data_IF_084298877773
#
_entry.id   IF_084298877773
#
_cell.length_a   1.000
_cell.length_b   1.000
_cell.length_c   1.000
_cell.angle_alpha   90.00
_cell.angle_beta   90.00
_cell.angle_gamma   90.00
#
_symmetry.space_group_name_H-M   'P 1'
#
loop_
_entity.id
_entity.type
_entity.pdbx_description
1 polymer ?
#
# COMPACT_ATOMS: atom_id res chain seq x y z
N UNK A 1 -10.98 28.93 37.09
CA UNK A 1 -11.07 29.51 35.56
C UNK A 1 -11.46 28.20 34.60
N UNK A 2 -12.19 27.36 34.69
CA UNK A 2 -12.31 26.14 33.37
C UNK A 2 -13.36 26.95 32.45
N UNK A 3 -12.90 27.41 31.36
CA UNK A 3 -13.90 27.34 30.12
C UNK A 3 -15.15 26.60 30.08
N UNK A 4 -16.21 26.49 30.34
CA UNK A 4 -17.37 25.25 29.93
C UNK A 4 -17.37 25.75 28.56
N UNK A 5 -17.13 24.76 27.35
CA UNK A 5 -17.59 24.59 26.20
C UNK A 5 -19.37 24.82 25.87
N UNK A 6 -20.05 25.05 25.65
CA UNK A 6 -21.15 25.48 25.24
C UNK A 6 -21.34 24.74 23.75
N UNK A 7 -21.20 23.71 23.63
CA UNK A 7 -21.45 22.38 22.05
C UNK A 7 -22.43 21.73 22.17
N UNK A 8 -23.14 21.51 23.42
CA UNK A 8 -23.95 20.15 23.65
C UNK A 8 -25.74 20.60 23.21
N UNK A 9 -25.95 21.74 22.08
CA UNK A 9 -27.28 22.06 21.54
C UNK A 9 -27.69 21.66 20.04
N UNK A 10 -26.66 20.53 19.48
CA UNK A 10 -27.04 20.49 17.74
C UNK A 10 -27.70 19.10 17.77
N UNK A 11 -27.35 18.01 18.93
CA UNK A 11 -27.50 16.94 18.18
C UNK A 11 -28.73 16.08 18.72
N UNK A 12 -30.01 16.63 19.85
CA UNK A 12 -30.55 15.92 20.57
C UNK A 12 -31.52 15.98 19.69
N UNK A 13 -31.73 16.83 18.29
CA UNK A 13 -32.72 16.48 17.44
C UNK A 13 -32.79 15.66 16.43
N UNK A 14 -31.83 15.10 15.95
CA UNK A 14 -31.55 14.19 14.98
C UNK A 14 -31.63 12.45 14.95
N UNK A 15 -31.27 12.21 16.42
CA UNK A 15 -31.42 10.27 17.02
C UNK A 15 -31.63 10.27 17.98
N UNK A 16 -32.19 10.88 19.10
CA UNK A 16 -32.96 10.86 20.01
C UNK A 16 -32.29 9.91 21.40
N UNK A 17 -31.05 9.92 21.50
CA UNK A 17 -30.16 9.73 22.27
C UNK A 17 -29.71 10.58 23.05
N UNK A 18 -30.60 10.40 24.56
CA UNK A 18 -30.06 11.50 25.60
C UNK A 18 -28.67 11.49 26.37
N UNK A 19 -27.45 11.71 25.49
CA UNK A 19 -26.20 11.43 25.86
C UNK A 19 -25.47 11.73 27.33
N UNK A 20 -25.94 12.81 28.54
CA UNK A 20 -26.19 13.40 29.51
C UNK A 20 -26.63 11.83 30.72
N UNK A 21 -26.93 10.66 30.23
CA UNK A 21 -27.13 10.05 30.89
C UNK A 21 -25.78 8.59 31.31
N UNK A 22 -25.17 9.10 30.28
CA UNK A 22 -23.86 8.43 30.21
C UNK A 22 -22.87 8.86 31.04
N UNK A 23 -22.82 8.85 32.25
CA UNK A 23 -21.38 8.77 33.69
C UNK A 23 -20.47 8.39 32.61
N UNK A 24 -18.99 9.06 32.41
CA UNK A 24 -18.40 8.30 32.03
C UNK A 24 -17.69 7.48 33.10
N UNK A 25 -17.65 6.11 32.89
CA UNK A 25 -17.23 5.22 33.31
C UNK A 25 -15.88 5.09 33.72
N UNK A 26 -14.96 4.38 34.79
CA UNK A 26 -13.71 4.09 34.59
C UNK A 26 -13.48 2.60 34.30
N UNK A 27 -12.40 2.28 33.54
CA UNK A 27 -12.39 1.34 32.58
C UNK A 27 -12.17 -0.14 33.27
N UNK A 28 -12.06 -0.28 34.85
CA UNK A 28 -11.85 -1.19 35.35
C UNK A 28 -12.44 -2.64 35.64
N UNK A 29 -14.12 -2.59 34.98
CA UNK A 29 -14.61 -3.96 34.61
C UNK A 29 -15.11 -4.23 33.19
N UNK A 30 -14.45 -5.37 32.84
CA UNK A 30 -14.75 -6.27 31.85
C UNK A 30 -16.27 -5.95 31.31
N UNK A 31 -17.19 -6.63 31.97
CA UNK A 31 -19.15 -6.12 31.60
C UNK A 31 -18.99 -4.04 31.58
N UNK A 32 -18.16 -3.59 31.80
CA UNK A 32 -18.73 -2.29 31.24
C UNK A 32 -17.54 -1.68 29.84
N UNK A 33 -16.92 -2.52 29.59
CA UNK A 33 -15.94 -2.26 28.51
C UNK A 33 -16.99 -3.15 27.12
N UNK A 34 -17.60 -4.09 27.43
CA UNK A 34 -18.60 -4.68 26.95
C UNK A 34 -19.62 -3.47 25.75
N UNK A 35 -20.45 -2.84 26.85
CA UNK A 35 -20.83 -1.75 26.56
C UNK A 35 -20.17 -0.27 25.79
N UNK A 36 -19.68 -0.26 26.78
CA UNK A 36 -18.61 1.39 25.71
C UNK A 36 -17.91 0.83 24.58
N UNK A 37 -17.82 -0.58 23.94
CA UNK A 37 -17.15 -1.28 22.74
C UNK A 37 -18.48 -1.22 21.90
N UNK A 38 -19.30 -2.09 22.51
CA UNK A 38 -20.69 -1.70 21.34
C UNK A 38 -21.53 -0.24 21.11
N UNK A 39 -21.10 0.22 22.01
CA UNK A 39 -21.42 2.09 21.54
C UNK A 39 -20.82 2.63 20.71
N UNK A 40 -19.34 2.98 21.17
CA UNK A 40 -18.14 3.17 19.74
C UNK A 40 -18.13 2.63 18.79
N UNK A 41 -18.69 1.19 18.44
CA UNK A 41 -18.86 0.75 17.02
C UNK A 41 -20.31 1.10 16.78
N UNK A 42 -21.42 1.65 17.19
CA UNK A 42 -22.25 2.13 16.73
C UNK A 42 -22.33 3.83 16.23
N UNK A 43 -21.48 4.32 17.11
CA UNK A 43 -21.04 5.59 16.38
C UNK A 43 -20.06 6.02 15.72
N UNK A 44 -18.91 4.93 15.36
CA UNK A 44 -18.39 4.64 13.74
C UNK A 44 -18.89 4.13 12.88
N UNK A 45 -20.08 3.54 12.82
CA UNK A 45 -20.52 2.98 11.27
C UNK A 45 -21.37 4.46 11.52
N UNK A 46 -21.63 5.31 11.87
CA UNK A 46 -22.82 6.21 11.82
C UNK A 46 -21.87 7.64 11.15
N UNK A 47 -20.94 7.25 11.78
CA UNK A 47 -19.46 8.40 11.18
C UNK A 47 -19.03 7.86 9.92
N UNK A 48 -18.92 6.45 9.37
CA UNK A 48 -18.76 6.20 8.17
C UNK A 48 -20.39 6.41 7.13
N UNK A 49 -21.08 6.79 7.69
CA UNK A 49 -22.22 7.08 6.51
C UNK A 49 -22.09 8.50 6.54
N UNK A 50 -21.78 9.36 7.71
CA UNK A 50 -21.78 11.17 7.59
C UNK A 50 -20.52 11.02 6.49
N UNK A 51 -19.42 9.93 6.51
CA UNK A 51 -17.99 10.26 5.71
C UNK A 51 -18.30 10.42 4.25
N UNK A 52 -19.37 9.19 4.29
CA UNK A 52 -19.85 8.77 2.97
C UNK A 52 -20.58 10.02 2.34
N UNK A 53 -21.75 10.87 2.66
CA UNK A 53 -22.29 11.78 2.19
C UNK A 53 -21.15 13.21 2.60
N UNK A 54 -19.54 13.15 2.63
CA UNK A 54 -19.47 14.61 2.59
C UNK A 54 -19.07 15.12 3.81
N UNK A 55 -20.14 14.75 4.93
CA UNK A 55 -20.03 15.84 6.01
C UNK A 55 -18.98 15.81 7.07
N UNK A 56 -18.15 16.30 6.77
CA UNK A 56 -17.22 15.55 7.58
C UNK A 56 -16.60 16.48 9.17
N UNK A 57 -17.39 17.85 8.98
CA UNK A 57 -17.36 17.79 10.32
C UNK A 57 -18.52 17.19 11.33
N UNK A 58 -19.39 16.57 11.24
CA UNK A 58 -20.11 15.60 11.83
C UNK A 58 -19.82 14.56 12.06
N UNK A 59 -18.97 14.01 11.24
CA UNK A 59 -18.30 13.13 11.50
C UNK A 59 -16.98 12.69 12.52
N UNK A 60 -16.25 13.78 12.47
CA UNK A 60 -15.45 14.42 13.52
C UNK A 60 -15.56 14.39 14.91
N UNK A 61 -16.89 15.16 15.20
CA UNK A 61 -18.01 15.21 15.96
C UNK A 61 -18.05 13.84 16.73
N UNK A 62 -18.45 13.14 15.73
CA UNK A 62 -18.84 11.90 16.48
C UNK A 62 -18.17 11.02 17.06
N UNK A 63 -16.90 10.70 16.14
CA UNK A 63 -15.42 9.84 16.64
C UNK A 63 -15.19 11.13 17.54
N UNK A 64 -15.08 12.05 17.79
CA UNK A 64 -14.84 12.65 18.77
C UNK A 64 -15.61 11.90 20.10
N UNK A 65 -16.67 11.99 20.14
CA UNK A 65 -17.61 11.25 21.16
C UNK A 65 -16.99 9.86 21.38
N UNK A 66 -17.48 9.40 20.47
CA UNK A 66 -16.60 7.80 20.86
C UNK A 66 -14.94 7.21 21.14
N UNK A 67 -14.22 8.46 20.87
CA UNK A 67 -13.01 8.47 21.85
C UNK A 67 -13.00 9.15 23.06
N UNK A 68 -14.04 9.92 23.43
CA UNK A 68 -14.87 10.25 24.93
C UNK A 68 -15.00 9.17 25.54
N UNK A 69 -15.79 8.54 25.12
CA UNK A 69 -16.67 7.18 25.43
C UNK A 69 -15.87 5.63 25.86
N UNK A 70 -14.59 5.48 24.88
CA UNK A 70 -13.81 5.02 24.87
C UNK A 70 -12.43 5.45 24.36
N UNK A 71 -11.67 6.07 24.86
CA UNK A 71 -10.46 6.58 24.61
C UNK A 71 -9.44 5.09 23.62
N UNK A 72 -9.60 3.77 24.27
CA UNK A 72 -9.41 3.09 23.48
C UNK A 72 -9.87 2.62 22.24
N UNK A 73 -11.13 2.63 21.95
CA UNK A 73 -11.70 2.38 21.02
C UNK A 73 -10.66 2.36 19.69
N UNK A 74 -10.12 1.18 18.87
CA UNK A 74 -9.58 0.91 17.81
C UNK A 74 -10.18 1.37 16.67
N UNK A 75 -11.95 1.04 16.54
CA UNK A 75 -12.24 1.68 14.86
C UNK A 75 -12.75 3.56 15.44
N UNK A 76 -12.76 3.70 16.32
CA UNK A 76 -12.88 5.84 16.54
C UNK A 76 -11.36 6.24 16.29
N UNK A 77 -10.44 5.65 16.55
CA UNK A 77 -8.72 5.93 16.61
C UNK A 77 -8.32 5.35 15.01
N UNK A 78 -9.01 4.34 14.20
CA UNK A 78 -8.64 4.48 13.22
C UNK A 78 -9.06 5.31 12.31
N UNK A 79 -10.31 5.37 12.48
CA UNK A 79 -11.32 6.67 11.36
C UNK A 79 -10.64 8.03 11.86
N UNK A 80 -10.60 8.14 13.12
CA UNK A 80 -9.53 9.77 13.23
C UNK A 80 -8.79 10.23 13.01
N UNK A 81 -7.64 8.82 12.95
CA UNK A 81 -6.36 8.89 12.18
C UNK A 81 -6.65 9.28 10.39
N UNK A 82 -7.29 8.01 10.06
CA UNK A 82 -7.78 8.38 8.69
C UNK A 82 -8.28 9.47 7.88
N UNK A 83 -8.88 10.52 9.09
CA UNK A 83 -9.65 11.56 8.69
C UNK A 83 -8.05 12.76 8.92
N UNK A 84 -7.24 12.51 9.58
CA UNK A 84 -6.50 13.49 9.89
C UNK A 84 -5.16 13.47 8.66
N UNK A 85 -5.08 12.16 7.86
CA UNK A 85 -4.32 12.16 7.08
C UNK A 85 -4.73 12.47 5.88
N UNK A 86 -6.10 11.94 5.47
CA UNK A 86 -7.01 12.23 4.10
C UNK A 86 -7.45 13.76 4.33
N UNK A 87 -8.35 14.16 4.71
CA UNK A 87 -8.97 15.34 5.18
C UNK A 87 -8.37 16.27 5.56
N UNK A 88 -7.35 16.26 6.74
CA UNK A 88 -7.11 17.16 7.18
C UNK A 88 -5.37 18.13 7.07
N UNK A 89 -4.71 16.59 6.15
CA UNK A 89 -3.60 16.40 5.72
C UNK A 89 -2.51 16.93 6.83
N UNK A 90 -2.58 16.37 8.32
CA UNK A 90 -1.55 16.39 9.38
C UNK A 90 -1.50 15.19 9.89
N UNK A 91 -0.33 15.08 9.28
CA UNK A 91 0.52 13.30 8.91
C UNK A 91 0.79 13.42 10.20
N UNK A 92 1.40 14.20 10.90
CA UNK A 92 2.31 14.14 12.03
C UNK A 92 1.03 13.66 13.20
N UNK A 93 -0.35 14.35 13.29
CA UNK A 93 -1.76 13.97 14.24
C UNK A 93 -2.13 12.36 14.26
N UNK A 94 -2.13 12.11 12.13
CA UNK A 94 -2.07 10.84 12.30
C UNK A 94 -1.65 9.84 13.04
N UNK A 95 0.05 10.40 12.85
CA UNK A 95 0.81 9.33 13.08
C UNK A 95 0.51 8.84 14.62
N UNK A 96 0.51 9.45 15.46
CA UNK A 96 0.12 9.84 16.92
C UNK A 96 -1.18 8.77 17.29
N UNK A 97 -2.07 9.19 16.40
CA UNK A 97 -3.65 8.40 16.41
C UNK A 97 -3.42 7.35 16.42
N UNK A 98 -2.44 6.50 14.88
CA UNK A 98 -2.16 5.47 14.81
C UNK A 98 -1.22 4.46 16.04
N UNK A 99 -0.33 5.05 16.58
CA UNK A 99 0.32 4.64 17.46
C UNK A 99 -0.16 4.37 18.40
N UNK A 100 -0.90 5.36 18.93
CA UNK A 100 -2.03 5.15 20.29
C UNK A 100 -2.94 3.90 19.78
N UNK A 101 -3.52 3.70 18.83
CA UNK A 101 -4.25 2.56 18.30
C UNK A 101 -3.34 1.39 18.59
N UNK A 102 -2.34 1.21 18.40
CA UNK A 102 -1.12 0.16 18.67
C UNK A 102 -0.71 -0.46 19.89
N UNK A 103 -0.54 0.68 20.66
CA UNK A 103 -0.54 0.46 22.20
C UNK A 103 -1.92 -0.43 22.68
N UNK A 104 -3.05 -0.45 21.87
CA UNK A 104 -4.28 -1.56 22.52
C UNK A 104 -4.58 -2.47 21.55
N UNK A 105 -4.40 -2.47 20.17
CA UNK A 105 -4.45 -3.37 18.76
C UNK A 105 -3.23 -3.65 18.48
N UNK A 106 -2.22 -4.26 18.91
CA UNK A 106 -0.68 -4.72 18.37
C UNK A 106 -0.72 -5.23 17.16
N UNK A 107 -2.21 -6.01 16.63
CA UNK A 107 -2.06 -6.53 15.48
C UNK A 107 -3.47 -5.93 14.42
N UNK A 108 -3.40 -4.92 14.20
CA UNK A 108 -4.14 -3.94 13.08
C UNK A 108 -3.27 -4.03 12.35
N UNK A 109 -3.30 -4.83 11.39
CA UNK A 109 -2.64 -4.82 10.21
C UNK A 109 -2.67 -3.43 9.39
N UNK A 110 -3.94 -2.91 9.22
CA UNK A 110 -3.97 -1.31 8.05
C UNK A 110 -3.67 -0.42 9.16
N UNK A 111 -3.51 -0.39 10.47
CA UNK A 111 -2.73 0.55 11.00
C UNK A 111 -1.41 0.51 10.55
N UNK A 112 -0.93 -0.32 11.06
CA UNK A 112 0.41 -1.03 10.89
C UNK A 112 0.54 -0.42 9.36
N UNK A 113 0.52 -0.66 8.50
CA UNK A 113 0.29 -0.54 7.19
C UNK A 113 0.05 1.37 6.71
N UNK A 114 -0.50 1.67 7.53
CA UNK A 114 -0.76 2.99 7.08
C UNK A 114 0.13 3.62 7.62
N UNK A 115 0.83 3.69 9.04
CA UNK A 115 1.92 4.32 9.35
C UNK A 115 2.87 4.35 8.53
N UNK A 116 3.57 3.00 7.97
CA UNK A 116 4.40 3.04 7.22
C UNK A 116 4.62 3.69 6.22
N UNK A 117 3.13 4.05 5.23
CA UNK A 117 2.78 4.77 3.94
C UNK A 117 2.70 5.83 4.48
N UNK A 118 2.52 6.73 5.48
CA UNK A 118 2.75 8.15 5.80
C UNK A 118 4.20 8.52 6.47
N UNK A 119 5.06 7.77 7.09
CA UNK A 119 6.14 7.57 6.70
C UNK A 119 7.37 7.52 5.21
N UNK A 120 6.73 7.25 4.70
CA UNK A 120 7.08 7.45 3.73
C UNK A 120 6.68 8.51 2.98
N UNK A 121 5.72 8.83 2.74
CA UNK A 121 5.13 10.10 2.04
C UNK A 121 6.26 11.23 3.18
N UNK A 122 6.61 10.99 4.53
CA UNK A 122 7.34 12.01 5.47
C UNK A 122 8.81 11.99 4.50
N UNK A 123 9.05 10.40 3.65
CA UNK A 123 10.55 10.76 4.41
C UNK A 123 11.39 9.80 5.02
N UNK A 124 10.63 9.44 5.86
CA UNK A 124 10.93 8.95 7.04
C UNK A 124 11.27 7.42 6.56
N UNK A 125 12.43 7.30 5.97
CA UNK A 125 12.54 5.31 5.53
C UNK A 125 13.22 4.53 6.40
N UNK A 126 13.43 5.07 7.57
CA UNK A 126 13.87 4.39 8.65
C UNK A 126 12.63 3.12 9.41
N UNK A 127 11.41 4.30 10.15
CA UNK A 127 10.22 3.68 10.22
C UNK A 127 9.39 3.18 9.58
N UNK A 128 9.33 3.85 8.20
CA UNK A 128 8.91 3.13 6.99
C UNK A 128 9.13 1.57 6.70
N UNK A 129 10.31 1.71 6.75
CA UNK A 129 10.71 0.11 6.59
C UNK A 129 10.76 -1.15 7.92
N UNK A 130 10.34 -0.18 9.00
CA UNK A 130 10.13 -0.97 10.30
C UNK A 130 8.97 -0.98 10.35
N UNK A 131 7.65 -0.31 9.81
CA UNK A 131 6.34 -0.82 9.95
C UNK A 131 5.78 -1.30 8.88
N UNK A 132 6.64 -1.76 7.58
CA UNK A 132 6.23 -2.25 6.45
C UNK A 132 6.60 -4.03 6.77
N UNK A 133 8.04 -3.80 7.55
CA UNK A 133 8.11 -5.52 7.72
C UNK A 133 7.62 -6.13 8.96
N UNK A 134 7.10 -4.99 9.98
CA UNK A 134 6.25 -5.93 10.84
C UNK A 134 4.52 -6.02 10.37
N UNK A 135 4.14 -5.39 9.30
CA UNK A 135 2.69 -5.33 9.28
C UNK A 135 3.26 -6.74 8.02
N UNK A 136 3.82 -6.69 6.81
CA UNK A 136 4.29 -8.38 6.19
C UNK A 136 4.29 -9.31 7.33
N UNK A 137 5.32 -9.45 8.15
CA UNK A 137 5.01 -10.32 9.38
C UNK A 137 3.69 -11.04 9.67
N UNK A 138 3.01 -9.93 9.87
CA UNK A 138 1.45 -10.30 9.99
C UNK A 138 1.10 -11.17 8.63
N UNK A 139 1.81 -11.44 7.87
CA UNK A 139 1.11 -11.68 6.11
C UNK A 139 0.38 -10.51 5.99
N UNK A 140 0.44 -9.73 5.58
CA UNK A 140 0.44 -8.22 4.70
C UNK A 140 1.32 -8.24 3.04
N UNK A 141 1.00 -8.43 1.99
CA UNK A 141 1.59 -9.03 0.99
C UNK A 141 2.06 -7.63 0.61
N UNK A 142 1.29 -7.15 0.65
CA UNK A 142 1.26 -5.21 0.24
C UNK A 142 2.57 -4.84 0.35
N UNK A 143 2.68 -4.83 1.79
CA UNK A 143 3.82 -4.55 2.70
C UNK A 143 4.82 -5.34 1.93
N UNK A 144 4.76 -5.83 1.45
CA UNK A 144 6.12 -6.50 0.75
C UNK A 144 6.46 -5.98 -0.07
N UNK A 145 5.42 -5.74 -1.43
CA UNK A 145 5.69 -5.20 -2.34
C UNK A 145 6.15 -3.52 -2.15
N UNK A 146 5.48 -3.19 -1.80
CA UNK A 146 5.97 -1.77 -1.21
C UNK A 146 7.43 -1.83 -0.99
N UNK A 147 7.94 -2.60 0.06
CA UNK A 147 9.38 -2.99 0.37
C UNK A 147 10.45 -2.79 -0.84
N UNK A 148 9.66 -4.19 -1.82
CA UNK A 148 10.17 -4.40 -2.91
C UNK A 148 10.77 -3.51 -3.72
N UNK A 149 9.97 -2.75 -4.09
CA UNK A 149 9.75 -1.57 -4.88
C UNK A 149 10.40 0.06 -4.05
N UNK A 150 10.67 -0.07 -3.06
CA UNK A 150 11.61 0.97 -2.63
C UNK A 150 12.96 0.54 -2.92
N UNK A 151 13.61 -0.87 -2.39
CA UNK A 151 14.54 -1.47 -2.35
C UNK A 151 14.98 -1.66 -4.31
N UNK A 152 14.57 -1.15 -4.65
CA UNK A 152 14.60 -1.08 -6.29
C UNK A 152 15.01 -0.02 -7.25
N UNK A 153 14.00 1.14 -6.29
CA UNK A 153 14.39 2.32 -6.62
C UNK A 153 15.81 2.74 -6.35
N UNK A 154 16.46 2.35 -4.92
CA UNK A 154 17.67 2.27 -4.33
C UNK A 154 18.57 1.53 -5.29
N UNK A 155 18.58 0.60 -6.31
CA UNK A 155 19.10 -0.10 -7.01
C UNK A 155 19.74 -1.36 -5.75
N UNK A 156 18.97 -1.67 -4.93
CA UNK A 156 19.67 -2.75 -4.03
C UNK A 156 18.66 -4.23 -4.37
N UNK A 157 19.34 -4.53 -5.37
CA UNK A 157 18.20 -5.90 -5.92
C UNK A 157 18.31 -7.33 -4.90
N UNK A 158 19.20 -7.30 -3.97
CA UNK A 158 18.99 -8.72 -3.23
C UNK A 158 17.94 -8.22 -1.96
N UNK A 159 17.78 -7.23 -1.43
CA UNK A 159 16.73 -6.88 -0.79
C UNK A 159 15.09 -6.95 -1.48
N UNK A 160 15.43 -6.55 -3.10
CA UNK A 160 14.30 -6.47 -3.94
C UNK A 160 13.49 -7.95 -4.08
N UNK A 161 14.42 -8.74 -4.12
CA UNK A 161 14.52 -10.44 -4.66
C UNK A 161 13.89 -11.16 -3.26
N UNK A 162 14.49 -10.69 -2.27
CA UNK A 162 14.43 -10.96 -0.87
C UNK A 162 12.29 -10.74 -0.44
N UNK A 163 12.02 -9.50 -0.20
CA UNK A 163 10.88 -9.13 0.08
C UNK A 163 10.03 -9.63 -1.36
N UNK A 164 10.39 -9.88 -2.68
CA UNK A 164 9.46 -10.16 -3.99
C UNK A 164 9.24 -12.07 -3.29
N UNK A 165 10.00 -12.39 -2.82
CA UNK A 165 9.82 -13.85 -2.30
C UNK A 165 8.99 -14.32 -1.53
N UNK A 166 8.94 -13.25 -0.27
CA UNK A 166 8.25 -13.05 1.28
C UNK A 166 6.59 -12.99 0.15
N UNK A 167 6.73 -11.65 -0.43
CA UNK A 167 5.28 -11.72 -1.08
C UNK A 167 4.62 -13.12 -1.79
N UNK A 168 5.56 -13.08 -2.40
CA UNK A 168 5.24 -14.70 -3.03
C UNK A 168 5.01 -16.07 -2.08
N UNK A 169 5.60 -15.71 -1.10
CA UNK A 169 5.58 -16.94 -0.22
C UNK A 169 4.02 -17.13 0.71
N UNK A 170 3.10 -15.79 1.37
CA UNK A 170 2.33 -15.30 1.58
C UNK A 170 1.02 -15.37 0.67
N UNK A 171 1.39 -15.35 -0.63
CA UNK A 171 0.71 -15.55 -1.68
C UNK A 171 -0.37 -16.61 -1.59
N UNK A 172 -1.72 -16.42 -1.27
CA UNK A 172 -2.72 -17.26 -0.98
C UNK A 172 -3.76 -17.82 -2.23
N UNK A 173 -3.89 -16.82 -3.11
CA UNK A 173 -4.26 -16.71 -4.28
C UNK A 173 -4.01 -15.74 -5.73
N UNK A 174 -4.49 -16.51 -6.79
CA UNK A 174 -3.58 -16.72 -8.20
C UNK A 174 -3.70 -15.33 -8.71
N UNK A 175 -3.50 -14.22 -8.60
CA UNK A 175 -3.74 -12.95 -8.92
C UNK A 175 -2.38 -12.63 -9.16
N UNK A 176 -1.15 -12.68 -10.15
CA UNK A 176 -0.55 -12.25 -10.62
C UNK A 176 -0.51 -10.53 -10.54
N UNK A 177 -1.69 -10.14 -10.64
CA UNK A 177 -1.80 -8.40 -11.17
C UNK A 177 -1.74 -7.84 -9.69
N UNK A 178 -1.83 -8.16 -8.44
CA UNK A 178 -0.93 -7.58 -7.45
C UNK A 178 0.52 -7.49 -7.79
N UNK A 179 1.22 -7.80 -7.82
CA UNK A 179 2.96 -7.92 -8.63
C UNK A 179 2.99 -6.82 -9.73
N UNK A 180 1.69 -7.09 -10.81
CA UNK A 180 1.55 -5.89 -11.59
C UNK A 180 1.36 -4.67 -11.55
N UNK A 181 0.90 -4.83 -10.60
CA UNK A 181 0.27 -2.88 -10.06
C UNK A 181 1.99 -2.50 -9.63
N UNK A 182 3.31 -3.59 -9.18
CA UNK A 182 3.98 -2.78 -8.63
C UNK A 182 5.05 -2.81 -9.67
N UNK A 183 5.16 -4.06 -10.12
CA UNK A 183 6.53 -3.94 -11.33
C UNK A 183 5.89 -4.76 -12.62
N UNK A 184 6.40 -4.16 -13.81
CA UNK A 184 6.26 -4.44 -14.83
C UNK A 184 6.31 -6.03 -15.25
N UNK A 185 5.75 -6.93 -16.23
CA UNK A 185 6.17 -8.20 -16.30
C UNK A 185 7.46 -8.65 -16.81
N UNK A 186 8.21 -8.14 -17.45
CA UNK A 186 9.40 -8.08 -18.12
C UNK A 186 10.25 -8.26 -17.37
N UNK A 187 10.16 -6.75 -16.29
CA UNK A 187 11.12 -6.41 -15.05
C UNK A 187 10.95 -7.82 -14.17
N UNK A 188 9.54 -7.73 -13.42
CA UNK A 188 9.59 -8.78 -12.75
C UNK A 188 10.17 -10.03 -12.99
N UNK A 189 9.98 -10.83 -14.20
CA UNK A 189 10.62 -12.00 -14.76
C UNK A 189 11.98 -11.96 -14.90
N UNK A 190 12.40 -11.00 -15.00
CA UNK A 190 14.14 -10.54 -15.01
C UNK A 190 14.13 -10.95 -13.86
N UNK A 191 13.95 -10.17 -13.03
CA UNK A 191 14.01 -10.16 -11.40
C UNK A 191 14.18 -11.75 -10.74
N UNK A 192 13.03 -12.27 -10.80
CA UNK A 192 12.87 -13.63 -10.50
C UNK A 192 13.38 -14.82 -10.98
N UNK A 193 13.48 -14.45 -12.51
CA UNK A 193 14.65 -15.71 -13.43
C UNK A 193 16.07 -15.19 -12.32
N UNK A 194 16.80 -14.25 -12.05
CA UNK A 194 17.77 -14.31 -11.04
C UNK A 194 17.72 -15.27 -9.97
N UNK A 195 16.45 -15.04 -9.52
CA UNK A 195 15.98 -15.97 -7.80
C UNK A 195 16.48 -17.67 -8.49
N UNK A 196 16.57 -17.83 -9.85
CA UNK A 196 16.44 -19.61 -9.54
C UNK A 196 17.62 -20.28 -9.04
N UNK A 197 18.61 -19.37 -8.92
CA UNK A 197 19.72 -20.16 -8.27
C UNK A 197 19.79 -20.92 -6.55
N UNK A 198 18.49 -20.60 -6.10
CA UNK A 198 18.25 -20.87 -4.96
C UNK A 198 17.02 -22.09 -5.11
N UNK A 199 17.40 -23.37 -4.70
CA UNK A 199 15.60 -23.76 -4.98
C UNK A 199 14.40 -23.38 -5.19
N UNK A 200 13.69 -23.26 -6.30
CA UNK A 200 12.43 -22.05 -6.05
C UNK A 200 11.16 -23.04 -5.36
N UNK A 201 10.12 -22.53 -4.71
CA UNK A 201 9.39 -22.51 -4.30
C UNK A 201 8.07 -23.32 -5.22
N UNK A 202 7.04 -24.49 -5.31
CA UNK A 202 6.26 -24.08 -5.95
C UNK A 202 5.28 -23.07 -6.30
N UNK A 203 5.43 -22.10 -6.03
CA UNK A 203 4.09 -20.48 -6.06
C UNK A 203 5.75 -19.91 -6.97
N UNK A 204 6.59 -19.92 -6.50
CA UNK A 204 7.69 -19.20 -7.70
C UNK A 204 7.41 -19.63 -9.08
N UNK A 205 7.60 -20.75 -9.29
CA UNK A 205 7.59 -21.38 -10.33
C UNK A 205 6.12 -21.07 -10.96
N UNK A 206 4.76 -21.34 -10.41
CA UNK A 206 3.60 -20.77 -11.11
C UNK A 206 3.96 -19.77 -11.45
N UNK A 207 4.46 -18.29 -10.66
CA UNK A 207 4.06 -16.84 -10.68
C UNK A 207 5.42 -16.75 -12.20
N UNK A 208 6.47 -17.08 -12.15
CA UNK A 208 7.10 -17.27 -13.74
C UNK A 208 6.41 -17.94 -14.51
N UNK A 209 6.00 -18.76 -14.59
CA UNK A 209 5.31 -19.89 -15.83
C UNK A 209 3.35 -18.89 -15.87
N UNK A 210 3.02 -17.93 -15.50
CA UNK A 210 2.01 -16.92 -15.68
C UNK A 210 2.72 -16.10 -16.41
N UNK A 211 4.03 -15.71 -15.72
CA UNK A 211 4.69 -14.13 -16.59
C UNK A 211 5.08 -14.54 -17.90
N UNK A 212 5.24 -15.83 -17.86
CA UNK A 212 6.11 -16.42 -19.52
C UNK A 212 4.52 -15.99 -20.47
N UNK A 213 3.72 -16.23 -20.12
CA UNK A 213 2.22 -16.46 -20.85
C UNK A 213 1.56 -15.47 -21.45
N UNK A 214 2.18 -13.71 -20.25
CA UNK A 214 2.13 -12.71 -20.46
C UNK A 214 2.16 -12.15 -22.31
N UNK A 215 1.01 -11.46 -22.53
CA UNK A 215 2.03 -11.14 -24.23
C UNK A 215 3.14 -9.84 -24.48
N UNK A 216 3.23 -9.20 -23.25
CA UNK A 216 4.32 -8.86 -23.66
C UNK A 216 5.77 -9.45 -23.50
N UNK A 217 5.59 -10.13 -22.60
CA UNK A 217 6.77 -11.32 -22.66
C UNK A 217 6.98 -12.03 -23.68
N UNK A 218 6.12 -12.73 -24.16
CA UNK A 218 6.26 -13.30 -25.66
C UNK A 218 6.60 -12.33 -26.79
N UNK A 219 6.06 -11.35 -26.89
CA UNK A 219 6.38 -10.54 -27.97
C UNK A 219 8.02 -10.09 -27.66
N UNK A 220 8.23 -9.70 -26.15
CA UNK A 220 9.78 -9.07 -26.57
C UNK A 220 10.85 -10.94 -26.25
N UNK A 221 10.12 -11.98 -25.95
CA UNK A 221 11.07 -13.03 -26.64
C UNK A 221 10.86 -12.90 -27.87
N UNK A 222 10.26 -13.33 -28.63
CA UNK A 222 10.04 -13.28 -29.78
C UNK A 222 11.37 -11.67 -30.84
N UNK A 223 10.93 -10.38 -30.47
CA UNK A 223 11.97 -9.50 -30.91
C UNK A 223 13.40 -9.93 -30.52
N UNK A 224 13.80 -10.42 -28.96
CA UNK A 224 14.77 -10.69 -29.26
C UNK A 224 15.35 -11.88 -29.54
N UNK A 225 14.98 -13.05 -29.84
CA UNK A 225 15.43 -13.66 -30.68
C UNK A 225 15.73 -13.55 -32.48
N UNK A 226 14.59 -12.83 -32.92
CA UNK A 226 14.70 -12.56 -34.16
C UNK A 226 16.29 -11.65 -34.76
N UNK A 227 15.95 -10.45 -33.46
CA UNK A 227 17.25 -9.24 -33.41
C UNK A 227 18.73 -10.02 -33.39
N UNK A 228 18.66 -10.84 -32.34
CA UNK A 228 19.78 -11.58 -32.30
C UNK A 228 20.09 -12.77 -33.31
N UNK A 229 19.79 -13.32 -34.45
CA UNK A 229 19.79 -13.89 -35.50
C UNK A 229 20.22 -13.26 -36.73
N UNK A 230 20.16 -11.61 -36.67
CA UNK A 230 20.97 -10.82 -37.37
C UNK A 230 21.68 -10.12 -36.68
N UNK A 231 22.56 -10.14 -35.33
CA UNK A 231 23.46 -9.87 -34.88
C UNK A 231 23.31 -8.43 -34.45
N UNK A 232 22.24 -7.62 -33.96
CA UNK A 232 21.85 -6.68 -34.25
C UNK A 232 22.24 -5.79 -32.75
N UNK A 233 23.80 -5.45 -32.66
CA UNK A 233 24.56 -5.38 -31.69
C UNK A 233 24.86 -3.76 -32.09
N UNK A 234 24.12 -2.64 -31.74
CA UNK A 234 24.74 -1.69 -32.09
C UNK A 234 24.97 -0.44 -30.79
N UNK A 235 24.83 0.66 -30.83
CA UNK A 235 24.89 1.50 -29.66
C UNK A 235 23.50 1.65 -29.50
N UNK A 236 23.23 1.97 -28.26
CA UNK A 236 21.56 1.99 -27.74
C UNK A 236 21.60 3.49 -27.57
N UNK A 237 20.64 4.23 -28.10
CA UNK A 237 20.80 5.80 -28.70
C UNK A 237 20.15 6.21 -26.38
N UNK A 238 19.48 5.40 -25.74
CA UNK A 238 19.14 5.55 -24.16
C UNK A 238 20.45 5.15 -23.21
N UNK A 239 21.16 4.38 -23.44
CA UNK A 239 22.29 4.27 -22.50
C UNK A 239 23.77 4.59 -23.30
N UNK A 240 23.75 4.26 -24.45
CA UNK A 240 24.99 4.63 -24.91
C UNK A 240 25.88 3.34 -24.73
N UNK A 241 24.87 2.32 -24.52
CA UNK A 241 26.21 0.85 -24.42
C UNK A 241 25.90 -0.03 -25.81
N UNK A 242 26.82 -0.50 -26.02
CA UNK A 242 26.35 -1.56 -27.05
C UNK A 242 25.92 -2.93 -26.89
N UNK A 243 24.65 -3.17 -27.43
CA UNK A 243 24.18 -4.00 -26.46
C UNK A 243 23.21 -4.51 -27.66
N UNK A 244 22.29 -5.57 -27.61
CA UNK A 244 21.34 -6.10 -28.80
C UNK A 244 20.04 -5.12 -28.66
N UNK A 245 20.11 -4.55 -29.80
CA UNK A 245 18.97 -3.82 -29.81
C UNK A 245 18.02 -4.03 -30.73
N UNK A 246 16.79 -4.26 -30.23
CA UNK A 246 15.27 -4.27 -30.65
C UNK A 246 14.04 -3.37 -31.03
N UNK A 247 13.54 -3.46 -31.76
CA UNK A 247 12.23 -2.24 -32.11
C UNK A 247 11.38 -1.86 -30.99
N UNK A 248 11.03 -0.64 -31.32
CA UNK A 248 9.53 -0.65 -30.30
C UNK A 248 8.22 -0.74 -31.87
N UNK A 249 7.70 -0.53 -31.04
CA UNK A 249 6.18 -0.38 -31.86
C UNK A 249 6.28 0.61 -33.29
N UNK A 250 7.05 1.82 -33.05
CA UNK A 250 7.16 2.85 -33.51
C UNK A 250 8.27 2.29 -34.54
N UNK A 251 8.94 1.33 -34.52
CA UNK A 251 10.07 1.26 -35.37
C UNK A 251 11.43 2.08 -34.96
N UNK A 252 11.54 2.53 -33.84
CA UNK A 252 12.40 3.08 -33.50
C UNK A 252 13.67 1.62 -32.38
N UNK A 253 14.74 1.33 -32.22
CA UNK A 253 15.62 0.78 -31.93
C UNK A 253 16.17 0.98 -30.50
N UNK A 254 15.77 0.02 -29.74
CA UNK A 254 16.78 0.23 -28.22
C UNK A 254 17.47 -1.01 -27.65
N UNK A 255 18.42 -0.73 -26.85
CA UNK A 255 18.63 -1.94 -26.45
C UNK A 255 18.15 -3.16 -25.19
N UNK A 256 17.51 -4.29 -24.98
CA UNK A 256 17.18 -4.75 -24.70
C UNK A 256 16.89 -4.52 -22.66
N UNK A 257 17.96 -3.89 -22.09
CA UNK A 257 17.44 -3.60 -20.65
C UNK A 257 16.53 -1.97 -20.73
N UNK A 258 16.98 -1.10 -21.88
CA UNK A 258 16.17 0.25 -21.70
C UNK A 258 14.73 -0.34 -22.77
N UNK A 259 14.34 -1.51 -23.55
CA UNK A 259 13.11 -1.84 -23.53
C UNK A 259 12.27 -2.09 -22.16
N UNK A 260 12.83 -3.02 -21.33
CA UNK A 260 11.83 -3.60 -20.37
C UNK A 260 11.31 -2.79 -19.60
N UNK A 261 12.19 -1.10 -19.56
CA UNK A 261 11.37 -0.12 -19.04
C UNK A 261 10.89 0.87 -19.41
N UNK A 262 10.68 0.74 -20.80
CA UNK A 262 9.75 1.58 -21.28
C UNK A 262 8.94 1.02 -22.79
N UNK A 263 8.68 -0.11 -22.76
CA UNK A 263 7.54 -0.64 -23.40
C UNK A 263 5.97 0.04 -23.27
N UNK A 264 5.77 0.05 -22.43
CA UNK A 264 4.83 0.75 -21.69
C UNK A 264 4.62 2.12 -21.61
N UNK A 265 5.58 2.75 -21.55
CA UNK A 265 5.33 4.14 -21.98
C UNK A 265 5.51 4.71 -23.24
N UNK A 266 5.67 5.87 -23.24
CA UNK A 266 5.92 6.48 -24.58
C UNK A 266 7.43 6.39 -25.14
N UNK A 267 8.05 6.31 -26.64
CA UNK A 267 8.96 5.88 -26.96
C UNK A 267 9.95 7.17 -26.67
N UNK A 268 11.06 6.61 -26.37
CA UNK A 268 11.87 8.03 -25.84
C UNK A 268 12.39 8.73 -26.97
N UNK A 269 12.66 8.43 -28.43
CA UNK A 269 13.03 9.32 -29.74
C UNK A 269 11.51 9.95 -29.93
N UNK A 270 10.19 9.16 -30.35
CA UNK A 270 9.21 10.29 -31.15
C UNK A 270 8.21 10.37 -30.03
N UNK A 271 8.18 10.13 -29.00
CA UNK A 271 6.90 10.12 -28.02
C UNK A 271 5.51 9.60 -28.28
N UNK A 272 5.60 8.76 -29.10
CA UNK A 272 4.07 8.26 -29.52
C UNK A 272 3.82 7.04 -28.58
N UNK A 273 2.82 7.12 -27.85
CA UNK A 273 1.78 6.13 -27.07
C UNK A 273 1.59 5.28 -27.67
N UNK A 274 1.06 4.12 -27.89
CA UNK A 274 0.62 3.40 -28.67
C UNK A 274 -0.77 2.63 -27.54
N UNK A 275 -1.93 2.98 -28.05
CA UNK A 275 -2.98 2.37 -26.73
C UNK A 275 -2.93 1.44 -27.05
#
# INVERSE_FOLDING_TARGET
MQQEYEGSIGLNAIYGLDLNEINVLKPDDEENSIGLNSICCILVKQSDELKEQGLLMSQVELLNQAIEINPLSSGALFEMALYEELENFNYEGAIEIYLRLLETDLDNIPAIYNLADLYEKMGDYENMQKYFNLSGEKCDVESYLRLAKFHKNKGDIDNTQNNLLKAIYHYQDNCIENLLTHFNCLELLTILVDCFSQEPTQNLKRVITMLETEEHVIIFKNKVRVFSRFQNIIECGVCLENKLNIDMLCGHEICCDCYKRVYLDCCPFCRIKFD
#
